data_IF_284358470341
#
_entry.id   IF_284358470341
#
_cell.length_a   1.000
_cell.length_b   1.000
_cell.length_c   1.000
_cell.angle_alpha   90.00
_cell.angle_beta   90.00
_cell.angle_gamma   90.00
#
_symmetry.space_group_name_H-M   'P 1'
#
loop_
_entity.id
_entity.type
_entity.pdbx_description
1 polymer ?
#
# COMPACT_ATOMS: atom_id res chain seq x y z
N UNK A 1 -25.70 -14.76 -5.89
CA UNK A 1 -26.84 -13.87 -4.70
C UNK A 1 -25.95 -12.69 -4.97
N UNK A 2 -24.92 -12.64 -5.02
CA UNK A 2 -23.85 -11.49 -5.52
C UNK A 2 -24.13 -10.34 -6.51
N UNK A 3 -24.23 -11.22 -7.70
CA UNK A 3 -24.89 -10.23 -8.65
C UNK A 3 -26.08 -9.36 -8.83
N UNK A 4 -26.96 -10.37 -8.12
CA UNK A 4 -28.37 -10.14 -8.03
C UNK A 4 -28.29 -8.38 -6.96
N UNK A 5 -27.51 -8.73 -5.97
CA UNK A 5 -27.53 -7.54 -5.09
C UNK A 5 -26.70 -6.34 -5.56
N UNK A 6 -25.50 -6.45 -6.95
CA UNK A 6 -24.98 -5.61 -7.80
C UNK A 6 -26.21 -5.12 -8.31
N UNK A 7 -26.95 -5.37 -8.74
CA UNK A 7 -28.34 -4.61 -9.22
C UNK A 7 -28.72 -3.35 -8.72
N UNK A 8 -28.41 -3.77 -7.19
CA UNK A 8 -29.36 -2.31 -6.80
C UNK A 8 -28.30 -0.98 -6.68
N UNK A 9 -27.06 -1.08 -7.49
CA UNK A 9 -25.93 -0.29 -7.97
C UNK A 9 -25.95 0.82 -6.12
N UNK A 10 -25.35 -0.22 -5.45
CA UNK A 10 -24.77 0.69 -3.99
C UNK A 10 -23.64 0.28 -3.88
N UNK A 11 -22.80 0.73 -3.50
CA UNK A 11 -21.39 0.18 -3.10
C UNK A 11 -21.50 -0.34 -1.23
N UNK A 12 -21.02 -1.46 -1.17
CA UNK A 12 -20.83 -2.09 0.17
C UNK A 12 -21.90 -2.94 0.40
N UNK A 13 -22.77 -2.98 -0.68
CA UNK A 13 -24.08 -4.58 -0.92
C UNK A 13 -23.29 -5.55 -1.14
N UNK A 14 -23.53 -6.54 -0.82
CA UNK A 14 -23.35 -7.72 -1.10
C UNK A 14 -23.03 -8.89 -0.26
N UNK A 15 -23.05 -10.25 -0.87
CA UNK A 15 -22.99 -11.41 0.09
C UNK A 15 -21.66 -12.13 -0.04
N UNK A 16 -21.10 -12.27 1.05
CA UNK A 16 -19.97 -13.21 1.10
C UNK A 16 -20.40 -14.74 2.35
N UNK A 17 -19.43 -15.88 0.79
CA UNK A 17 -19.61 -17.15 1.49
C UNK A 17 -18.29 -17.35 1.85
N UNK A 18 -18.48 -18.05 3.67
CA UNK A 18 -16.89 -18.82 3.54
C UNK A 18 -17.20 -19.76 4.22
N UNK A 19 -16.92 -21.04 3.23
CA UNK A 19 -16.93 -22.29 3.84
C UNK A 19 -15.81 -22.58 5.00
N UNK A 20 -16.89 -23.35 6.26
CA UNK A 20 -15.90 -24.00 6.85
C UNK A 20 -15.11 -25.35 6.28
N UNK A 21 -14.13 -25.60 6.17
CA UNK A 21 -13.27 -26.34 5.43
C UNK A 21 -11.61 -25.93 5.83
N UNK A 22 -11.00 -27.37 5.76
CA UNK A 22 -9.52 -26.94 6.61
C UNK A 22 -8.59 -26.52 5.11
N UNK A 23 -7.99 -24.86 5.31
CA UNK A 23 -7.08 -24.37 4.37
C UNK A 23 -5.60 -24.94 4.13
N UNK A 24 -5.32 -25.40 3.37
CA UNK A 24 -3.69 -25.49 3.71
C UNK A 24 -3.04 -23.97 2.73
N UNK A 25 -3.01 -23.37 4.16
CA UNK A 25 -2.22 -22.26 3.77
C UNK A 25 -0.57 -22.48 2.64
N UNK A 26 -0.33 -21.41 1.78
CA UNK A 26 1.29 -21.51 1.16
C UNK A 26 1.53 -20.94 2.15
N UNK A 27 2.95 -21.16 2.44
CA UNK A 27 3.97 -20.36 3.32
C UNK A 27 4.56 -19.38 1.66
N UNK A 28 5.86 -18.82 2.50
CA UNK A 28 6.74 -18.22 1.09
C UNK A 28 8.14 -18.23 1.93
N UNK A 29 8.80 -18.80 1.30
CA UNK A 29 10.59 -18.48 2.00
C UNK A 29 11.33 -16.77 1.69
N UNK A 30 10.09 -16.21 1.62
CA UNK A 30 10.89 -14.63 0.92
C UNK A 30 11.49 -14.40 -0.03
N UNK A 31 11.23 -14.78 -1.17
CA UNK A 31 12.04 -15.10 -2.15
C UNK A 31 10.92 -14.61 -3.19
N UNK A 32 11.65 -13.60 -4.29
CA UNK A 32 10.97 -13.96 -5.65
C UNK A 32 11.78 -14.69 -6.93
N UNK A 33 10.98 -15.32 -8.03
CA UNK A 33 11.89 -16.19 -8.35
C UNK A 33 11.89 -15.84 -10.20
N UNK A 34 13.09 -16.52 -10.41
CA UNK A 34 13.09 -16.32 -12.15
C UNK A 34 12.04 -16.89 -12.72
N UNK A 35 11.09 -16.73 -13.20
CA UNK A 35 9.94 -17.36 -14.28
C UNK A 35 10.43 -18.26 -15.21
N UNK A 36 11.82 -17.07 -15.67
CA UNK A 36 12.18 -17.45 -17.29
C UNK A 36 13.38 -18.60 -17.46
N UNK A 37 13.94 -18.99 -16.03
CA UNK A 37 14.91 -20.13 -15.30
C UNK A 37 13.74 -21.98 -15.88
N UNK A 38 14.37 -22.49 -16.62
CA UNK A 38 13.28 -23.77 -16.87
C UNK A 38 14.27 -25.44 -16.56
N UNK A 39 15.43 -25.08 -15.87
CA UNK A 39 16.22 -26.43 -15.55
C UNK A 39 15.75 -26.55 -13.88
N UNK A 40 16.18 -27.69 -13.59
CA UNK A 40 15.85 -28.24 -12.35
C UNK A 40 15.90 -27.22 -10.95
N UNK A 41 15.14 -27.20 -10.15
CA UNK A 41 15.06 -26.13 -9.21
C UNK A 41 14.53 -24.61 -9.64
N UNK A 42 14.60 -24.00 -8.67
CA UNK A 42 14.08 -22.55 -8.41
C UNK A 42 15.28 -21.33 -8.39
N UNK A 43 15.32 -20.70 -9.56
CA UNK A 43 16.38 -19.64 -9.62
C UNK A 43 15.92 -18.60 -8.77
N UNK A 44 16.62 -18.21 -8.20
CA UNK A 44 16.59 -16.84 -7.26
C UNK A 44 16.68 -16.22 -7.89
N UNK A 45 15.79 -15.20 -7.74
CA UNK A 45 15.75 -13.38 -8.61
C UNK A 45 16.40 -12.15 -7.42
N UNK A 46 15.69 -12.46 -6.41
CA UNK A 46 15.39 -11.80 -5.30
C UNK A 46 15.56 -12.42 -3.87
N UNK A 47 15.76 -11.68 -2.82
CA UNK A 47 15.80 -12.12 -1.59
C UNK A 47 14.69 -10.85 -1.06
N UNK A 48 13.67 -11.04 -0.79
CA UNK A 48 13.08 -10.21 -0.02
C UNK A 48 13.66 -9.26 1.50
N UNK A 49 13.71 -8.17 1.94
CA UNK A 49 14.24 -7.77 3.13
C UNK A 49 13.75 -7.65 4.22
N UNK A 50 13.78 -8.59 5.05
CA UNK A 50 13.48 -8.79 6.53
C UNK A 50 12.80 -10.41 6.35
N UNK A 51 12.97 -10.75 5.32
CA UNK A 51 12.18 -12.34 4.85
C UNK A 51 13.44 -13.45 5.51
N UNK A 52 12.80 -14.65 5.32
CA UNK A 52 13.36 -15.60 5.62
C UNK A 52 15.18 -15.76 5.79
N UNK A 53 15.23 -15.47 4.32
CA UNK A 53 16.75 -15.46 4.13
C UNK A 53 17.39 -13.76 3.88
N UNK A 54 16.83 -13.23 4.80
CA UNK A 54 17.57 -11.76 4.88
C UNK A 54 17.90 -11.54 6.41
N UNK A 55 19.17 -12.69 6.30
CA UNK A 55 19.74 -12.64 7.45
C UNK A 55 21.24 -12.93 7.50
N UNK A 56 22.57 -12.69 8.51
CA UNK A 56 23.68 -12.68 8.42
C UNK A 56 24.22 -13.78 8.45
N UNK A 57 23.96 -14.96 8.10
CA UNK A 57 24.37 -16.38 8.09
C UNK A 57 23.79 -17.16 7.17
N UNK A 58 23.46 -16.68 6.50
CA UNK A 58 22.50 -17.11 5.24
C UNK A 58 23.33 -16.41 4.09
N UNK A 59 24.17 -17.29 3.29
CA UNK A 59 25.27 -17.74 1.69
C UNK A 59 23.52 -17.40 0.49
N UNK A 60 22.47 -17.22 0.75
CA UNK A 60 21.73 -17.27 -0.11
C UNK A 60 21.70 -16.14 -0.97
N UNK A 61 22.16 -15.65 -2.28
CA UNK A 61 21.53 -14.60 -3.08
C UNK A 61 21.28 -14.80 -4.04
N UNK A 62 20.68 -13.61 -5.13
CA UNK A 62 20.19 -14.11 -6.15
C UNK A 62 21.35 -14.59 -7.22
N UNK A 63 20.42 -15.18 -8.25
CA UNK A 63 21.18 -16.35 -9.01
C UNK A 63 21.19 -17.69 -8.05
N UNK A 64 21.36 -18.00 -6.75
CA UNK A 64 21.52 -19.21 -6.19
C UNK A 64 20.40 -19.96 -6.76
N UNK A 65 19.92 -21.28 -6.81
CA UNK A 65 19.00 -22.20 -7.16
C UNK A 65 18.69 -23.12 -5.61
N UNK A 66 17.42 -23.06 -5.38
CA UNK A 66 16.32 -23.99 -4.73
C UNK A 66 16.63 -25.62 -5.38
N UNK A 67 17.30 -26.24 -5.10
CA UNK A 67 17.37 -27.72 -5.17
C UNK A 67 16.38 -28.31 -4.29
N UNK A 68 15.58 -28.25 -3.45
CA UNK A 68 15.16 -29.15 -3.18
C UNK A 68 14.89 -29.01 -1.29
N UNK A 69 13.56 -29.23 -0.66
CA UNK A 69 12.52 -28.70 0.17
C UNK A 69 11.99 -30.10 1.22
N UNK A 70 13.01 -30.07 2.46
CA UNK A 70 12.87 -31.38 3.15
C UNK A 70 12.92 -32.37 2.18
N UNK A 71 13.90 -32.53 1.41
CA UNK A 71 14.60 -33.41 0.75
C UNK A 71 13.89 -33.65 -0.30
N UNK A 72 12.58 -32.90 -1.01
CA UNK A 72 11.68 -33.11 -2.19
C UNK A 72 12.02 -32.57 -2.86
N UNK A 73 12.99 -33.17 -4.29
CA UNK A 73 13.01 -32.50 -5.77
C UNK A 73 12.28 -31.72 -6.24
N UNK A 74 12.99 -30.45 -6.46
CA UNK A 74 12.16 -29.62 -7.55
C UNK A 74 12.61 -29.98 -8.83
N UNK A 75 11.65 -30.38 -9.93
CA UNK A 75 11.49 -30.59 -10.94
C UNK A 75 11.16 -29.36 -11.77
N UNK A 76 10.92 -29.27 -13.09
CA UNK A 76 10.03 -28.45 -13.94
C UNK A 76 8.72 -29.17 -13.67
N UNK A 77 8.37 -30.13 -13.45
CA UNK A 77 7.15 -30.63 -13.27
C UNK A 77 6.32 -30.38 -11.81
N UNK A 78 6.94 -30.31 -10.91
CA UNK A 78 6.53 -30.32 -9.56
C UNK A 78 6.40 -28.47 -9.69
N UNK A 79 5.05 -28.50 -8.39
CA UNK A 79 4.16 -27.21 -8.13
C UNK A 79 5.04 -27.24 -6.84
N UNK A 80 6.27 -25.73 -6.84
CA UNK A 80 6.78 -25.54 -5.65
C UNK A 80 5.72 -25.02 -4.40
N UNK A 81 4.48 -25.14 -4.29
CA UNK A 81 3.53 -24.45 -3.46
C UNK A 81 3.60 -25.49 -2.89
N UNK A 82 3.05 -26.28 -3.60
CA UNK A 82 2.96 -27.50 -2.63
C UNK A 82 3.91 -28.30 -1.29
N UNK A 83 4.99 -27.93 -2.12
CA UNK A 83 6.21 -28.18 -0.63
C UNK A 83 6.07 -26.92 0.07
N UNK A 84 5.38 -26.04 0.29
CA UNK A 84 5.83 -24.90 1.59
C UNK A 84 4.16 -24.89 1.76
N UNK A 85 3.14 -25.62 1.51
CA UNK A 85 1.69 -25.68 1.82
C UNK A 85 1.87 -26.09 3.17
N UNK A 86 1.32 -25.35 4.37
CA UNK A 86 1.41 -25.53 6.03
C UNK A 86 2.30 -25.33 6.23
N UNK A 87 3.55 -24.81 6.04
CA UNK A 87 5.39 -24.48 6.31
C UNK A 87 5.52 -23.38 6.98
N UNK A 88 4.04 -22.43 7.70
CA UNK A 88 4.89 -21.06 7.95
C UNK A 88 4.77 -21.22 9.40
N UNK A 89 5.60 -20.78 9.65
CA UNK A 89 6.24 -21.18 10.72
C UNK A 89 7.01 -22.45 11.77
N UNK A 90 7.13 -23.28 10.53
CA UNK A 90 7.72 -24.80 10.87
C UNK A 90 9.38 -24.17 10.60
N UNK A 91 10.65 -25.38 10.89
CA UNK A 91 11.18 -25.31 10.96
C UNK A 91 11.68 -26.26 9.17
N UNK A 92 12.02 -25.12 7.90
CA UNK A 92 11.82 -26.08 6.91
C UNK A 92 13.40 -26.43 6.27
N UNK A 93 13.90 -27.55 5.52
CA UNK A 93 15.19 -27.64 5.04
C UNK A 93 15.41 -27.17 3.43
N UNK A 94 16.07 -26.53 3.35
CA UNK A 94 16.24 -25.99 2.01
C UNK A 94 17.59 -26.29 1.57
N UNK A 95 18.09 -27.06 0.06
CA UNK A 95 19.06 -27.61 -0.30
C UNK A 95 19.12 -26.65 -1.42
N UNK A 96 20.32 -26.24 -1.51
CA UNK A 96 20.72 -24.93 -2.16
C UNK A 96 22.01 -24.94 -3.35
N UNK A 97 21.87 -24.37 -4.22
CA UNK A 97 23.52 -24.69 -5.48
C UNK A 97 23.50 -23.08 -5.91
N UNK A 98 24.68 -22.64 -5.71
CA UNK A 98 24.94 -21.60 -6.27
C UNK A 98 26.12 -22.00 -8.12
N UNK A 99 25.16 -21.80 -8.89
CA UNK A 99 25.76 -21.78 -10.52
C UNK A 99 27.34 -21.58 -10.52
N UNK A 100 27.39 -20.21 -9.95
CA UNK A 100 29.09 -19.62 -9.96
C UNK A 100 29.82 -19.95 -9.55
N UNK A 101 29.80 -20.92 -8.39
CA UNK A 101 31.06 -21.37 -7.37
C UNK A 101 30.63 -22.55 -7.37
N UNK A 102 29.55 -23.48 -8.29
CA UNK A 102 28.89 -24.85 -8.20
C UNK A 102 29.33 -25.29 -6.29
N UNK A 103 29.33 -24.52 -5.48
CA UNK A 103 28.47 -25.25 -4.11
C UNK A 103 27.43 -25.61 -4.01
N UNK A 104 27.56 -26.26 -3.52
CA UNK A 104 25.69 -27.44 -2.64
C UNK A 104 25.90 -26.66 -1.01
N UNK A 105 24.66 -26.22 -0.48
CA UNK A 105 25.16 -26.23 0.93
C UNK A 105 23.14 -26.50 1.25
N UNK A 106 23.05 -26.99 2.72
CA UNK A 106 21.46 -26.65 2.90
C UNK A 106 21.72 -25.48 4.44
N UNK A 107 20.47 -25.21 4.40
CA UNK A 107 20.02 -24.06 5.44
C UNK A 107 18.31 -24.60 5.82
N UNK A 108 18.72 -24.08 7.16
CA UNK A 108 17.10 -24.30 7.85
C UNK A 108 16.69 -23.07 8.21
N UNK A 109 15.38 -22.78 7.43
CA UNK A 109 14.69 -21.93 7.71
C UNK A 109 13.43 -21.85 7.73
N UNK A 110 12.63 -20.43 8.76
CA UNK A 110 11.33 -20.84 8.86
C UNK A 110 10.86 -19.69 8.31
N UNK A 111 9.61 -20.09 6.92
CA UNK A 111 8.78 -19.77 5.91
C UNK A 111 7.82 -19.11 7.04
N UNK A 112 7.38 -17.78 6.30
CA UNK A 112 6.26 -16.96 6.95
C UNK A 112 5.38 -17.00 5.88
N UNK A 113 3.86 -16.91 6.90
CA UNK A 113 2.49 -16.91 6.39
C UNK A 113 2.27 -15.71 4.68
N UNK A 114 2.04 -16.36 4.05
CA UNK A 114 1.17 -15.09 2.70
C UNK A 114 0.84 -13.81 2.80
N UNK A 115 0.23 -13.77 4.32
CA UNK A 115 0.38 -12.16 5.04
C UNK A 115 1.23 -11.33 5.44
N UNK A 116 2.27 -12.03 5.80
CA UNK A 116 3.52 -12.01 5.99
C UNK A 116 3.97 -11.41 4.78
N UNK A 117 4.48 -12.05 3.45
CA UNK A 117 4.88 -11.64 2.49
C UNK A 117 4.16 -10.42 2.46
N UNK A 118 3.19 -10.54 2.53
CA UNK A 118 2.21 -9.15 1.32
C UNK A 118 2.71 -7.60 2.35
N UNK A 119 3.00 -7.96 3.83
CA UNK A 119 3.58 -6.84 4.46
C UNK A 119 4.90 -6.65 4.15
N UNK A 120 5.79 -7.62 3.73
CA UNK A 120 7.15 -7.26 3.05
C UNK A 120 7.38 -6.75 2.01
N UNK A 121 5.98 -6.96 1.03
CA UNK A 121 6.09 -6.53 -0.55
C UNK A 121 5.36 -4.68 -0.42
N UNK A 122 4.42 -5.04 0.42
CA UNK A 122 3.83 -3.60 0.94
C UNK A 122 4.82 -2.67 1.78
N UNK A 123 5.97 -3.03 2.38
CA UNK A 123 6.82 -2.04 2.94
C UNK A 123 7.96 -1.40 1.70
N UNK A 124 8.33 -2.81 1.25
CA UNK A 124 8.95 -2.74 -0.08
C UNK A 124 9.17 -1.63 -0.69
N UNK A 125 7.46 -1.52 -1.34
CA UNK A 125 7.10 -0.76 -2.32
C UNK A 125 6.52 0.67 -1.65
N UNK A 126 6.41 1.01 -0.53
CA UNK A 126 6.52 2.34 0.31
C UNK A 126 7.57 3.21 0.14
N UNK A 127 8.56 2.04 0.42
CA UNK A 127 10.20 2.41 0.28
C UNK A 127 10.79 2.95 -0.65
N UNK A 128 10.47 2.25 -1.90
CA UNK A 128 10.84 2.62 -3.09
C UNK A 128 10.05 3.81 -3.65
N UNK A 129 8.37 4.03 -3.70
CA UNK A 129 7.80 5.23 -3.78
C UNK A 129 8.64 6.17 -2.72
N UNK A 130 8.75 6.55 -1.70
CA UNK A 130 9.27 7.20 -0.44
C UNK A 130 11.00 7.50 -1.22
N UNK A 131 11.81 6.95 -1.51
CA UNK A 131 13.22 7.17 -2.37
C UNK A 131 13.11 7.71 -3.72
N UNK A 132 12.07 7.56 -4.60
CA UNK A 132 11.88 7.94 -6.05
C UNK A 132 11.47 9.41 -5.84
N UNK A 133 10.41 9.62 -5.11
CA UNK A 133 10.32 11.00 -4.94
C UNK A 133 11.17 11.68 -3.85
N UNK A 134 12.41 11.49 -3.11
CA UNK A 134 13.37 12.12 -2.58
C UNK A 134 14.25 12.14 -3.93
N UNK A 135 14.59 11.35 -4.82
CA UNK A 135 15.61 11.37 -6.06
C UNK A 135 15.05 12.76 -6.69
N UNK A 136 13.62 12.51 -6.73
CA UNK A 136 13.18 13.33 -8.08
C UNK A 136 13.06 14.92 -7.73
N UNK A 137 12.70 15.10 -6.42
CA UNK A 137 12.70 16.51 -6.06
C UNK A 137 13.92 17.16 -4.85
N UNK A 138 15.77 16.07 -5.09
CA UNK A 138 16.79 16.40 -4.53
C UNK A 138 16.21 16.48 -2.86
N UNK A 139 15.70 15.86 -2.42
CA UNK A 139 15.25 15.75 -0.99
C UNK A 139 13.93 16.69 -0.60
N UNK A 140 13.89 17.68 -1.08
CA UNK A 140 13.14 18.70 -1.11
C UNK A 140 11.41 18.49 -0.46
N UNK A 141 10.93 17.18 -1.13
CA UNK A 141 9.38 16.34 -0.94
C UNK A 141 9.69 15.43 -0.27
N UNK A 142 8.88 15.00 1.08
CA UNK A 142 8.25 14.06 1.59
C UNK A 142 7.66 13.46 1.06
N UNK A 143 7.25 11.71 1.10
CA UNK A 143 5.95 11.35 0.87
C UNK A 143 5.22 9.97 2.10
N UNK A 144 4.86 9.88 1.96
CA UNK A 144 3.78 9.35 3.07
C UNK A 144 2.14 8.20 2.39
N UNK A 145 2.01 7.02 2.64
CA UNK A 145 1.09 5.90 1.77
C UNK A 145 0.05 5.96 2.76
N UNK A 146 -1.17 6.16 3.14
CA UNK A 146 -2.22 6.05 3.55
C UNK A 146 -2.68 4.59 3.43
N UNK A 147 -2.42 3.30 3.77
CA UNK A 147 -2.83 2.18 3.30
C UNK A 147 -4.30 1.68 3.66
N UNK A 148 -4.92 2.02 4.79
CA UNK A 148 -6.18 2.17 5.00
C UNK A 148 -6.33 2.94 5.85
N UNK A 149 -7.57 3.40 6.42
CA UNK A 149 -8.26 4.89 6.72
C UNK A 149 -8.68 4.18 8.40
N UNK A 150 -7.59 4.03 8.61
CA UNK A 150 -7.34 3.49 10.22
C UNK A 150 -6.17 4.10 11.40
N UNK A 151 -6.45 3.60 12.37
CA UNK A 151 -5.90 3.90 13.26
C UNK A 151 -4.21 4.41 13.05
N UNK A 152 -3.95 2.72 12.77
CA UNK A 152 -2.74 1.99 12.74
C UNK A 152 -1.54 3.03 11.50
N UNK A 153 -2.57 3.43 10.45
CA UNK A 153 -2.22 4.33 9.20
C UNK A 153 -1.80 5.75 9.52
N UNK A 154 -2.77 6.08 10.09
CA UNK A 154 -3.08 7.55 10.43
C UNK A 154 -1.83 7.60 12.07
N UNK A 155 -1.20 6.41 12.79
CA UNK A 155 0.09 6.74 13.63
C UNK A 155 1.11 6.68 12.73
N UNK A 156 1.09 6.02 11.50
CA UNK A 156 2.29 5.85 11.19
C UNK A 156 2.84 7.03 10.42
N UNK A 157 1.78 7.65 8.99
CA UNK A 157 1.67 9.02 8.71
C UNK A 157 2.16 10.49 9.59
N UNK A 158 1.01 10.20 10.39
CA UNK A 158 1.49 11.65 12.03
C UNK A 158 3.00 11.61 12.37
N UNK A 159 3.37 10.53 12.64
CA UNK A 159 4.55 10.08 13.12
C UNK A 159 5.40 10.71 11.62
N UNK A 160 5.30 10.11 10.50
CA UNK A 160 6.48 10.48 9.63
C UNK A 160 6.62 11.83 9.32
N UNK A 161 5.57 12.09 8.87
CA UNK A 161 5.19 13.86 8.49
C UNK A 161 5.65 14.67 9.33
N UNK A 162 5.79 14.35 10.81
CA UNK A 162 6.18 15.52 11.85
C UNK A 162 7.17 15.13 12.50
N UNK A 163 7.71 14.37 12.14
CA UNK A 163 9.13 13.72 12.69
C UNK A 163 10.44 12.82 10.77
N UNK A 164 10.04 12.29 10.23
CA UNK A 164 10.80 12.43 9.02
C UNK A 164 10.91 13.08 8.30
N UNK A 165 9.60 13.57 7.48
CA UNK A 165 9.35 14.65 6.57
C UNK A 165 9.12 16.54 7.62
N UNK A 166 9.61 16.64 8.44
CA UNK A 166 9.41 17.72 8.96
C UNK A 166 9.89 19.31 8.21
N UNK A 167 11.31 18.39 7.96
CA UNK A 167 11.87 19.91 7.90
C UNK A 167 12.19 19.53 5.71
N UNK A 168 10.69 18.57 5.06
CA UNK A 168 10.43 18.84 3.39
C UNK A 168 9.85 20.45 3.35
N UNK A 169 10.12 20.38 2.57
CA UNK A 169 8.86 22.03 1.96
C UNK A 169 7.68 21.32 1.33
N UNK A 170 7.21 20.18 1.24
CA UNK A 170 5.93 19.91 0.50
C UNK A 170 5.81 18.45 1.08
N UNK A 171 4.93 17.21 1.42
CA UNK A 171 4.68 16.11 0.91
C UNK A 171 3.52 15.75 -0.19
N UNK A 172 3.87 13.91 -0.71
CA UNK A 172 3.30 13.75 -1.67
C UNK A 172 2.29 12.93 -0.68
N UNK A 173 1.14 12.55 -0.55
CA UNK A 173 -0.14 11.90 0.39
C UNK A 173 -0.29 11.06 -0.70
N UNK A 174 -0.26 9.57 -0.80
CA UNK A 174 -0.50 8.90 -1.70
C UNK A 174 -1.71 7.98 -1.11
N UNK A 175 -2.89 8.16 -1.45
CA UNK A 175 -4.07 7.00 -1.43
C UNK A 175 -4.77 5.48 -1.66
N UNK A 176 -3.58 5.74 -3.14
CA UNK A 176 -4.11 4.77 -4.17
C UNK A 176 -3.82 3.25 -3.51
N UNK A 177 -5.05 2.62 -3.97
CA UNK A 177 -5.12 1.17 -3.56
C UNK A 177 -6.01 0.93 -2.11
N UNK A 178 -5.93 2.14 -1.40
CA UNK A 178 -7.09 2.08 -0.17
C UNK A 178 -8.41 2.11 -0.13
N UNK A 179 -8.92 0.80 0.66
CA UNK A 179 -9.99 -0.12 0.70
C UNK A 179 -11.08 0.68 1.63
N UNK A 180 -10.54 2.06 2.12
CA UNK A 180 -11.21 2.81 3.12
C UNK A 180 -11.00 2.53 4.49
N UNK A 181 -12.13 3.00 5.19
CA UNK A 181 -11.80 2.61 6.71
C UNK A 181 -12.39 3.83 7.39
N UNK A 182 -11.89 4.57 8.22
CA UNK A 182 -12.66 6.03 9.10
C UNK A 182 -12.11 6.79 9.58
N UNK A 183 -11.25 7.73 8.73
CA UNK A 183 -10.01 8.48 8.75
C UNK A 183 -9.64 9.85 8.40
N UNK A 184 -10.97 10.33 7.44
CA UNK A 184 -11.34 11.88 6.66
C UNK A 184 -10.88 12.63 7.25
N UNK A 185 -11.74 12.55 8.59
CA UNK A 185 -11.60 14.08 9.88
C UNK A 185 -10.63 13.94 9.83
N UNK A 186 -9.56 13.04 10.71
CA UNK A 186 -8.50 13.12 11.40
C UNK A 186 -7.06 13.70 9.97
N UNK A 187 -7.32 13.23 8.77
CA UNK A 187 -6.37 13.28 7.86
C UNK A 187 -6.87 15.14 7.50
N UNK A 188 -8.03 15.10 7.26
CA UNK A 188 -7.78 16.85 7.10
C UNK A 188 -7.79 17.72 8.16
N UNK A 189 -7.93 17.00 9.34
CA UNK A 189 -7.42 18.20 10.65
C UNK A 189 -6.15 17.93 10.47
N UNK A 190 -5.25 17.23 10.04
CA UNK A 190 -3.69 16.95 9.80
C UNK A 190 -2.81 17.53 9.40
N UNK A 191 -3.56 17.79 7.66
CA UNK A 191 -3.29 18.53 6.64
C UNK A 191 -3.87 19.82 5.89
N UNK A 192 -4.80 20.51 6.62
CA UNK A 192 -5.24 21.33 7.11
C UNK A 192 -5.11 22.84 7.94
N UNK A 193 -3.62 22.68 8.36
CA UNK A 193 -2.76 23.44 8.85
C UNK A 193 -2.86 24.69 8.44
N UNK A 194 -3.23 25.98 8.88
CA UNK A 194 -3.08 27.14 8.78
C UNK A 194 -1.76 27.97 9.29
N UNK A 195 -0.87 28.22 8.75
CA UNK A 195 0.31 29.54 10.23
C UNK A 195 -0.28 29.91 10.46
N UNK A 196 -0.47 30.41 12.07
CA UNK A 196 -0.77 31.53 13.06
C UNK A 196 0.14 32.26 13.50
N UNK A 197 0.71 31.68 14.06
CA UNK A 197 2.20 32.29 14.93
C UNK A 197 3.58 31.39 14.02
N UNK A 198 4.65 32.43 14.76
CA UNK A 198 6.19 31.32 14.81
C UNK A 198 6.66 31.55 16.66
N UNK A 199 6.82 30.56 17.26
CA UNK A 199 7.22 30.13 18.84
C UNK A 199 8.91 30.52 18.21
N UNK A 200 9.27 31.98 18.85
CA UNK A 200 10.44 32.41 19.02
C UNK A 200 11.02 31.93 20.58
N UNK A 201 12.20 31.47 20.84
CA UNK A 201 12.87 31.39 21.90
C UNK A 201 14.29 32.07 21.96
N UNK A 202 14.25 32.71 22.99
CA UNK A 202 15.54 33.58 23.31
C UNK A 202 15.91 34.50 21.61
N UNK A 203 15.07 34.86 20.73
CA UNK A 203 15.55 35.50 19.38
C UNK A 203 15.68 34.69 18.42
N UNK A 204 15.35 33.39 18.40
CA UNK A 204 15.55 32.35 17.82
C UNK A 204 14.07 31.41 17.27
N UNK A 205 13.30 31.49 15.81
CA UNK A 205 12.42 30.68 15.92
C UNK A 205 13.09 29.31 16.11
N UNK A 206 11.78 28.73 16.74
CA UNK A 206 11.89 27.50 17.39
C UNK A 206 10.91 26.22 16.29
N UNK A 207 9.46 26.71 16.32
CA UNK A 207 9.08 26.22 15.01
C UNK A 207 7.62 26.78 14.92
N UNK A 208 7.20 26.87 13.81
CA UNK A 208 5.45 27.31 13.53
C UNK A 208 4.09 26.62 14.12
N UNK A 209 3.60 27.74 13.96
CA UNK A 209 2.01 26.94 14.63
C UNK A 209 0.98 26.87 13.53
N UNK A 210 0.22 25.71 13.80
CA UNK A 210 -0.03 24.75 14.75
C UNK A 210 0.71 23.79 14.28
N UNK A 211 2.06 23.56 15.37
CA UNK A 211 2.89 22.67 15.62
C UNK A 211 2.67 21.24 15.59
N UNK A 212 1.24 20.75 15.44
CA UNK A 212 1.23 19.01 15.32
C UNK A 212 0.14 18.78 14.35
N UNK A 213 0.26 19.92 13.01
CA UNK A 213 0.01 19.74 11.64
C UNK A 213 0.76 20.06 10.77
N UNK A 214 0.19 19.30 9.38
CA UNK A 214 0.97 19.77 8.32
C UNK A 214 1.12 21.37 7.84
N UNK A 215 1.37 22.19 7.92
CA UNK A 215 1.09 23.64 7.31
C UNK A 215 1.74 24.03 5.90
N UNK A 216 2.36 23.26 5.66
CA UNK A 216 3.19 23.39 4.11
C UNK A 216 2.31 22.69 2.72
N UNK A 217 2.58 22.97 1.72
CA UNK A 217 1.95 22.23 0.69
C UNK A 217 1.97 21.09 0.45
N UNK A 218 0.72 20.66 -0.57
CA UNK A 218 0.89 19.08 -0.23
C UNK A 218 0.09 18.80 -1.65
N UNK A 219 0.05 17.63 -2.11
CA UNK A 219 -0.52 17.18 -3.26
C UNK A 219 -1.11 15.39 -2.89
N UNK A 220 -2.02 15.36 -2.92
CA UNK A 220 -3.19 13.82 -3.05
C UNK A 220 -3.09 12.76 -4.28
N UNK A 221 -2.14 11.66 -4.03
CA UNK A 221 -2.48 10.62 -5.51
C UNK A 221 -4.10 9.73 -5.21
N UNK A 222 -4.72 9.55 -5.84
CA UNK A 222 -5.97 8.57 -6.13
C UNK A 222 -5.56 8.01 -7.42
N UNK A 223 -6.87 6.72 -7.34
CA UNK A 223 -6.83 5.65 -8.44
C UNK A 223 -8.34 5.37 -7.94
N UNK A 224 -8.38 4.41 -8.84
CA UNK A 224 -9.82 3.65 -9.72
C UNK A 224 -9.77 2.67 -8.66
N UNK A 225 -9.23 2.19 -7.55
CA UNK A 225 -9.24 1.63 -6.59
C UNK A 225 -9.48 1.44 -5.59
N UNK A 226 -9.59 3.18 -4.74
CA UNK A 226 -9.75 3.56 -3.94
C UNK A 226 -11.17 3.43 -3.54
N UNK A 227 -11.72 3.03 -2.33
CA UNK A 227 -13.26 2.39 -1.64
C UNK A 227 -13.36 3.28 -0.50
N UNK A 228 -15.20 3.26 -0.39
CA UNK A 228 -15.27 4.13 0.89
C UNK A 228 -14.55 5.09 1.23
N UNK A 229 -14.16 5.17 2.20
CA UNK A 229 -13.87 6.38 3.01
C UNK A 229 -12.87 6.89 2.23
N UNK A 230 -11.80 5.85 1.59
CA UNK A 230 -10.77 6.33 0.77
C UNK A 230 -11.11 7.09 -0.73
N UNK A 231 -12.83 7.44 -0.65
CA UNK A 231 -13.51 8.54 -1.61
C UNK A 231 -13.43 9.55 -1.17
N UNK A 232 -13.89 9.52 0.34
CA UNK A 232 -14.18 10.60 0.97
C UNK A 232 -13.19 11.75 1.56
N UNK A 233 -12.08 10.96 1.65
CA UNK A 233 -10.70 11.18 2.35
C UNK A 233 -10.26 12.32 0.95
N UNK A 234 -10.08 12.34 -0.43
CA UNK A 234 -9.81 13.36 -1.50
C UNK A 234 -11.03 14.32 -1.89
N UNK A 235 -12.50 14.06 -1.54
CA UNK A 235 -13.22 14.77 -1.48
C UNK A 235 -12.70 15.71 -0.70
N UNK A 236 -13.12 15.40 0.57
CA UNK A 236 -12.67 16.29 1.46
C UNK A 236 -11.68 17.26 1.49
N UNK A 237 -10.37 16.67 0.91
CA UNK A 237 -9.16 16.88 0.59
C UNK A 237 -9.37 18.67 -0.20
N UNK A 238 -9.78 17.95 -1.34
CA UNK A 238 -10.31 19.37 -2.34
C UNK A 238 -10.85 19.95 -2.05
N UNK A 239 -12.23 19.58 -1.37
CA UNK A 239 -13.27 20.55 -0.82
C UNK A 239 -12.67 21.50 0.03
N UNK A 240 -11.98 21.40 1.07
CA UNK A 240 -11.30 21.91 2.16
C UNK A 240 -10.37 22.90 1.27
N UNK A 241 -9.44 22.64 -0.15
CA UNK A 241 -9.01 23.81 -0.75
C UNK A 241 -7.21 23.16 -0.14
N UNK A 242 -6.93 21.91 0.66
CA UNK A 242 -5.71 21.55 1.20
C UNK A 242 -5.23 21.44 0.18
N UNK A 243 -4.99 20.91 -0.94
CA UNK A 243 -4.16 20.66 -2.21
C UNK A 243 -4.42 19.92 -3.12
N UNK A 244 -3.99 19.67 -4.28
CA UNK A 244 -4.68 19.11 -5.62
C UNK A 244 -4.64 17.61 -5.78
N UNK A 245 -5.92 16.99 -6.42
CA UNK A 245 -5.44 15.79 -6.38
C UNK A 245 -5.03 15.38 -7.83
N UNK A 246 -4.14 14.15 -7.96
CA UNK A 246 -3.47 13.88 -8.87
C UNK A 246 -3.61 12.33 -8.84
N UNK A 247 -3.91 11.67 -10.00
CA UNK A 247 -4.41 10.12 -10.75
C UNK A 247 -4.97 10.34 -11.38
N UNK A 248 -5.55 8.92 -10.95
CA UNK A 248 -7.21 8.48 -11.56
C UNK A 248 -8.26 8.62 -10.71
N UNK A 249 -9.62 8.91 -11.67
CA UNK A 249 -10.75 9.17 -10.72
C UNK A 249 -11.23 7.91 -9.94
N UNK A 250 -11.48 8.55 -8.71
CA UNK A 250 -12.38 7.54 -7.64
C UNK A 250 -13.71 7.17 -7.65
N UNK A 251 -13.74 6.20 -7.78
CA UNK A 251 -15.36 5.63 -7.76
C UNK A 251 -16.31 6.15 -6.67
N UNK A 252 -18.00 6.52 -6.87
CA UNK A 252 -18.82 7.21 -6.31
C UNK A 252 -19.06 6.20 -5.29
N UNK A 253 -18.26 5.94 -3.57
CA UNK A 253 -18.51 4.75 -3.46
C UNK A 253 -18.49 4.91 -1.44
N UNK A 254 -19.17 5.88 -1.64
CA UNK A 254 -19.40 6.50 -0.26
C UNK A 254 -20.24 6.25 0.79
N UNK A 255 -20.52 5.09 1.04
CA UNK A 255 -21.52 4.35 2.18
C UNK A 255 -20.98 4.01 3.39
N UNK A 256 -21.99 3.77 4.54
CA UNK A 256 -21.27 3.06 5.29
C UNK A 256 -22.23 1.36 5.05
N UNK A 257 -21.48 0.69 5.83
CA UNK A 257 -22.65 -0.51 5.37
C UNK A 257 -22.85 -1.35 7.31
N UNK A 258 -24.28 -2.21 7.33
CA UNK A 258 -24.17 -3.33 8.18
C UNK A 258 -24.16 -4.62 8.08
N UNK A 259 -23.02 -5.47 7.97
CA UNK A 259 -22.77 -6.70 7.70
C UNK A 259 -23.77 -7.57 9.00
N UNK A 260 -24.44 -8.26 8.61
CA UNK A 260 -25.21 -9.10 9.31
C UNK A 260 -25.11 -10.58 8.87
N UNK A 261 -25.10 -11.30 9.59
CA UNK A 261 -24.78 -13.37 9.53
C UNK A 261 -26.35 -14.04 9.41
N UNK A 262 -26.65 -14.65 8.62
CA UNK A 262 -27.65 -14.82 8.42
C UNK A 262 -27.47 -16.31 8.88
N UNK A 263 -28.68 -17.13 9.34
CA UNK A 263 -28.89 -18.55 10.04
C UNK A 263 -28.34 -19.19 9.61
N UNK A 264 -27.34 -19.92 8.17
CA UNK A 264 -26.53 -20.62 8.51
C UNK A 264 -24.96 -19.13 8.16
N UNK A 265 -24.07 -19.48 9.37
CA UNK A 265 -23.10 -18.36 9.92
C UNK A 265 -21.88 -18.07 8.82
N UNK A 266 -22.09 -19.51 7.96
CA UNK A 266 -21.33 -19.37 6.96
C UNK A 266 -21.40 -18.27 5.34
N UNK A 267 -22.45 -18.01 5.75
CA UNK A 267 -23.08 -16.56 5.13
C UNK A 267 -23.52 -15.20 5.64
N UNK A 268 -22.84 -14.37 5.23
CA UNK A 268 -23.15 -12.81 5.43
C UNK A 268 -23.50 -12.02 4.37
N UNK A 269 -23.95 -11.30 4.68
CA UNK A 269 -25.31 -10.22 3.72
C UNK A 269 -24.50 -8.89 4.14
N UNK A 270 -24.36 -7.94 3.62
CA UNK A 270 -24.36 -6.43 3.74
C UNK A 270 -25.34 -5.45 3.18
N UNK A 271 -25.71 -4.47 3.67
CA UNK A 271 -26.38 -3.69 2.96
C UNK A 271 -26.19 -2.07 3.71
N UNK A 272 -26.37 -1.05 2.95
CA UNK A 272 -25.98 0.28 3.50
C UNK A 272 -26.66 0.70 4.30
N UNK A 273 -26.40 1.60 5.49
CA UNK A 273 -27.21 1.96 6.56
C UNK A 273 -27.04 3.58 6.46
N UNK A 274 -25.87 3.90 5.83
CA UNK A 274 -25.40 5.18 5.90
C UNK A 274 -24.93 6.10 5.16
N UNK A 275 -26.16 6.81 4.28
CA UNK A 275 -25.13 7.86 3.37
C UNK A 275 -24.55 8.95 3.87
N UNK A 276 -23.65 10.04 2.81
CA UNK A 276 -22.88 11.23 3.29
C UNK A 276 -24.09 12.17 2.13
N UNK A 277 -24.55 12.86 2.91
CA UNK A 277 -25.33 14.05 2.38
C UNK A 277 -24.07 15.53 1.95
N UNK A 278 -24.06 16.01 1.34
CA UNK A 278 -23.61 17.29 0.88
C UNK A 278 -24.29 18.42 0.68
N UNK A 279 -23.81 19.87 1.04
CA UNK A 279 -24.65 20.75 0.98
C UNK A 279 -25.23 20.92 0.33
N UNK A 280 -25.37 20.54 -1.10
CA UNK A 280 -26.41 21.00 -2.02
C UNK A 280 -27.49 20.05 -1.81
N UNK A 281 -27.49 19.05 -1.17
CA UNK A 281 -28.55 17.90 -0.98
C UNK A 281 -28.18 16.49 -1.79
N UNK A 282 -27.18 16.29 -2.53
CA UNK A 282 -26.76 15.14 -3.15
C UNK A 282 -26.21 14.38 -2.59
N UNK A 283 -25.16 13.11 -2.94
CA UNK A 283 -24.65 12.26 -2.47
C UNK A 283 -23.37 11.79 -2.78
N UNK A 284 -22.37 11.57 -2.09
CA UNK A 284 -21.48 11.12 -2.55
C UNK A 284 -21.26 9.78 -3.22
N UNK A 285 -22.40 8.67 -2.78
CA UNK A 285 -22.48 7.68 -3.42
C UNK A 285 -22.91 7.74 -5.07
N UNK A 286 -22.96 7.23 -5.70
CA UNK A 286 -22.15 6.75 -7.27
C UNK A 286 -22.27 8.29 -7.79
N UNK A 287 -21.54 8.83 -7.42
CA UNK A 287 -20.75 10.63 -7.76
C UNK A 287 -19.09 10.45 -7.36
N UNK A 288 -18.61 9.97 -8.99
CA UNK A 288 -17.45 9.83 -9.32
C UNK A 288 -16.78 11.30 -8.66
N UNK A 289 -15.49 11.09 -8.06
CA UNK A 289 -14.41 12.01 -8.03
C UNK A 289 -13.20 12.50 -9.09
N UNK A 290 -13.28 13.35 -10.00
CA UNK A 290 -12.21 13.38 -11.14
C UNK A 290 -11.53 14.28 -10.41
N UNK A 291 -9.69 13.92 -10.65
CA UNK A 291 -8.60 14.16 -10.13
C UNK A 291 -8.61 15.62 -10.70
N UNK A 292 -8.00 16.79 -10.37
CA UNK A 292 -7.34 17.90 -10.72
C UNK A 292 -6.64 17.59 -11.94
N UNK A 293 -5.66 16.62 -12.12
CA UNK A 293 -4.61 16.17 -12.62
C UNK A 293 -5.15 14.65 -13.08
N UNK A 294 -5.59 14.73 -14.61
CA UNK A 294 -5.59 12.91 -14.27
C UNK A 294 -4.85 12.27 -15.45
N UNK A 295 -4.14 11.38 -14.81
CA UNK A 295 -3.21 10.86 -15.37
C UNK A 295 -2.98 8.93 -14.84
N UNK A 296 -2.87 8.33 -15.69
CA UNK A 296 -2.29 6.76 -15.59
C UNK A 296 -1.14 6.54 -15.33
N UNK A 297 -0.89 5.08 -15.04
CA UNK A 297 0.17 4.24 -14.91
C UNK A 297 -0.13 3.38 -15.91
N UNK A 298 0.35 2.81 -16.80
CA UNK A 298 0.05 2.35 -17.89
C UNK A 298 0.65 0.34 -17.75
N UNK A 299 0.37 -0.45 -17.67
CA UNK A 299 1.05 -1.80 -17.90
C UNK A 299 2.38 -1.88 -17.64
N UNK A 300 2.49 -1.04 -19.35
CA UNK A 300 3.89 -1.21 -19.46
C UNK A 300 5.16 -0.15 -19.04
N UNK A 301 4.63 0.92 -18.12
CA UNK A 301 5.20 1.44 -17.25
C UNK A 301 5.19 0.98 -16.00
N UNK A 302 4.84 0.14 -15.29
CA UNK A 302 4.73 -0.59 -14.17
C UNK A 302 5.49 -1.95 -14.21
N UNK A 303 6.03 -2.46 -15.65
CA UNK A 303 6.42 -4.04 -15.52
C UNK A 303 7.82 -3.47 -15.38
N UNK A 304 8.20 -1.98 -15.82
CA UNK A 304 9.48 -0.94 -15.91
C UNK A 304 10.14 -0.63 -14.49
N UNK A 305 8.74 -0.68 -13.61
CA UNK A 305 8.80 -0.33 -12.32
C UNK A 305 8.72 1.46 -12.31
N UNK A 306 8.28 2.25 -13.23
CA UNK A 306 8.41 3.17 -13.11
C UNK A 306 7.21 4.12 -12.67
N UNK A 307 6.72 4.89 -12.10
CA UNK A 307 5.48 5.44 -11.93
C UNK A 307 5.04 7.07 -12.20
N UNK A 308 4.24 6.84 -13.30
CA UNK A 308 3.93 8.03 -14.02
C UNK A 308 3.31 8.91 -12.71
N UNK A 309 2.26 8.75 -12.42
CA UNK A 309 1.18 8.96 -11.78
C UNK A 309 1.99 9.73 -10.56
N UNK A 310 2.51 9.12 -10.22
CA UNK A 310 3.97 9.77 -8.51
C UNK A 310 4.73 10.51 -9.20
N UNK A 311 5.26 10.51 -10.47
CA UNK A 311 5.66 11.58 -10.98
C UNK A 311 5.35 12.84 -11.45
N UNK A 312 4.48 12.78 -12.00
CA UNK A 312 3.45 13.97 -11.62
C UNK A 312 3.16 14.84 -11.01
N UNK A 313 2.73 13.80 -9.69
CA UNK A 313 2.34 14.63 -8.44
C UNK A 313 3.86 15.55 -8.20
N UNK A 314 5.02 14.78 -8.05
CA UNK A 314 6.12 15.43 -7.44
C UNK A 314 6.71 16.50 -8.30
N UNK A 315 6.43 16.78 -9.82
CA UNK A 315 6.62 17.85 -10.69
C UNK A 315 5.33 19.35 -10.61
N UNK A 316 4.05 18.58 -10.55
CA UNK A 316 3.32 19.28 -10.32
C UNK A 316 3.24 20.09 -8.18
N UNK A 317 3.90 19.38 -7.48
CA UNK A 317 3.97 19.99 -6.32
C UNK A 317 5.27 21.03 -5.84
N UNK A 318 6.45 20.74 -7.16
CA UNK A 318 7.56 21.10 -6.98
C UNK A 318 7.19 22.94 -7.79
N UNK A 319 6.45 22.58 -8.43
CA UNK A 319 5.50 24.13 -9.51
C UNK A 319 4.99 25.03 -8.62
N UNK A 320 4.19 24.08 -7.73
CA UNK A 320 3.46 25.30 -6.50
C UNK A 320 4.53 25.47 -5.86
N UNK A 321 5.64 25.39 -5.52
CA UNK A 321 6.46 25.65 -4.53
C UNK A 321 7.59 26.81 -5.19
N UNK A 322 7.63 26.87 -6.69
CA UNK A 322 8.29 27.92 -7.02
C UNK A 322 7.54 29.09 -7.38
N UNK A 323 6.20 28.71 -7.55
CA UNK A 323 5.17 29.84 -7.99
C UNK A 323 4.79 30.69 -6.28
N UNK A 324 5.46 30.24 -5.11
CA UNK A 324 4.76 30.72 -3.70
C UNK A 324 5.89 32.16 -3.68
N UNK A 325 7.67 31.71 -3.98
CA UNK A 325 8.67 32.35 -4.22
C UNK A 325 8.44 33.64 -5.23
#
# INVERSE_FOLDING_TARGET
LSEWLGELNVSHTGGRYSPSGQSEPTASLGLLFDWKYRDKGMRIAEVIEKGPFDNATTKVKPGSIIEKIDGMEITPETDYYTLVNNKAKKKTLVSLYNPQTKERWEEVVIPISGSALNTLLYTRWVKQRAADVAEWSGGRLGYVHIESMGDDSFRSVYSDILGKYNNCEGIVIDTRFNGGGRLHEDIEILFSGKKYFTQVIRGREACDMPSRRWNKPSVMLTCEANYSNAHGTPWVYRHRNIGKLVGMPVPGTMTSVSWERLQDPSLVFGIPVVGYRLPDGSYLENSQLEPDIKVANSPETIVKGEDTQLKVAVEELLKELESVL
#
